data_IF_344500783829
#
_entry.id   IF_344500783829
#
_cell.length_a   1.000
_cell.length_b   1.000
_cell.length_c   1.000
_cell.angle_alpha   90.00
_cell.angle_beta   90.00
_cell.angle_gamma   90.00
#
_symmetry.space_group_name_H-M   'P 1'
#
loop_
_entity.id
_entity.type
_entity.pdbx_description
1 polymer ?
#
# COMPACT_ATOMS: atom_id res chain seq x y z
N UNK A 1 6.40 -19.13 -20.93
CA UNK A 1 6.43 -18.09 -19.70
C UNK A 1 6.06 -16.53 -20.08
N UNK A 2 5.84 -16.17 -19.50
CA UNK A 2 5.41 -14.40 -19.95
C UNK A 2 6.59 -13.75 -19.59
N UNK A 3 6.50 -12.40 -20.06
CA UNK A 3 7.51 -11.35 -19.76
C UNK A 3 7.85 -10.93 -18.72
N UNK A 4 6.60 -11.22 -17.72
CA UNK A 4 6.75 -10.77 -16.26
C UNK A 4 6.85 -11.70 -15.29
N UNK A 5 7.26 -12.43 -16.03
CA UNK A 5 8.03 -13.60 -14.96
C UNK A 5 9.16 -13.95 -15.55
N UNK A 6 10.10 -13.53 -16.77
CA UNK A 6 11.06 -13.63 -17.34
C UNK A 6 11.79 -12.22 -16.50
N UNK A 7 11.13 -11.10 -16.27
CA UNK A 7 11.71 -9.65 -15.60
C UNK A 7 12.10 -10.31 -14.19
N UNK A 8 12.31 -11.06 -13.66
CA UNK A 8 12.11 -11.23 -11.91
C UNK A 8 13.31 -11.61 -11.97
N UNK A 9 14.23 -11.70 -10.93
CA UNK A 9 15.51 -12.13 -9.85
C UNK A 9 15.25 -13.62 -10.14
N UNK A 10 16.40 -14.68 -10.47
CA UNK A 10 15.73 -16.06 -10.38
C UNK A 10 16.12 -16.42 -8.65
N UNK A 11 15.98 -15.76 -7.76
CA UNK A 11 15.26 -15.72 -6.49
C UNK A 11 13.93 -15.91 -6.03
N UNK A 12 13.40 -14.80 -7.11
CA UNK A 12 12.12 -14.35 -6.93
C UNK A 12 11.42 -15.26 -7.67
N UNK A 13 11.77 -16.02 -8.98
CA UNK A 13 11.10 -16.75 -9.91
C UNK A 13 10.82 -18.10 -9.01
N UNK A 14 11.76 -18.59 -8.40
CA UNK A 14 11.49 -19.31 -7.41
C UNK A 14 10.09 -19.37 -6.65
N UNK A 15 9.39 -18.28 -5.90
CA UNK A 15 8.74 -17.60 -5.28
C UNK A 15 7.14 -18.01 -5.80
N UNK A 16 7.45 -18.14 -7.39
CA UNK A 16 6.17 -18.13 -8.40
C UNK A 16 6.19 -19.01 -9.28
N UNK A 17 7.31 -20.28 -9.24
CA UNK A 17 7.52 -21.60 -10.04
C UNK A 17 6.42 -22.04 -9.31
N UNK A 18 5.67 -22.74 -10.48
CA UNK A 18 4.85 -23.76 -10.34
C UNK A 18 3.11 -23.52 -9.92
N UNK A 19 3.67 -22.19 -9.27
CA UNK A 19 2.12 -21.25 -8.96
C UNK A 19 0.92 -20.48 -9.50
N UNK A 20 1.00 -20.68 -11.04
CA UNK A 20 -0.15 -20.29 -11.82
C UNK A 20 -1.00 -19.44 -11.82
N UNK A 21 0.02 -18.24 -11.80
CA UNK A 21 -0.28 -16.91 -12.07
C UNK A 21 -1.52 -16.23 -13.30
N UNK A 22 -2.34 -16.06 -13.06
CA UNK A 22 -3.33 -15.15 -14.41
C UNK A 22 -3.23 -13.69 -14.10
N UNK A 23 -2.78 -12.90 -14.86
CA UNK A 23 -2.41 -11.64 -15.00
C UNK A 23 -3.83 -10.93 -16.06
N UNK A 24 -4.90 -10.34 -15.70
CA UNK A 24 -5.32 -8.84 -16.58
C UNK A 24 -4.08 -8.23 -17.92
N UNK A 25 -4.99 -9.02 -19.06
CA UNK A 25 -3.52 -7.88 -19.54
C UNK A 25 -3.88 -6.28 -20.01
N UNK A 26 -5.49 -6.06 -19.53
CA UNK A 26 -6.13 -4.55 -19.44
C UNK A 26 -6.76 -4.32 -18.27
N UNK A 27 -6.28 -2.60 -17.99
CA UNK A 27 -7.15 -2.07 -16.65
C UNK A 27 -8.33 -2.18 -16.47
N UNK A 28 -8.42 -3.02 -15.24
CA UNK A 28 -9.85 -3.23 -14.59
C UNK A 28 -10.56 -2.05 -14.10
N UNK A 29 -11.50 -1.61 -14.91
CA UNK A 29 -12.30 -0.56 -13.64
C UNK A 29 -12.89 -1.38 -12.93
N UNK A 30 -12.98 -0.53 -11.46
CA UNK A 30 -13.37 -1.13 -10.76
C UNK A 30 -14.79 -0.99 -10.02
N UNK A 31 -15.72 -2.08 -10.45
CA UNK A 31 -16.79 -1.69 -9.79
C UNK A 31 -17.63 -3.19 -8.50
N UNK A 32 -18.61 -3.18 -8.65
CA UNK A 32 -19.48 -4.51 -7.90
C UNK A 32 -19.09 -6.04 -8.14
N UNK A 33 -18.58 -6.03 -9.33
CA UNK A 33 -18.25 -7.14 -10.03
C UNK A 33 -16.94 -7.73 -10.33
N UNK A 34 -15.66 -6.35 -10.16
CA UNK A 34 -14.32 -6.80 -10.28
C UNK A 34 -13.99 -6.28 -8.84
N UNK A 35 -14.23 -5.74 -8.16
CA UNK A 35 -13.73 -5.40 -6.83
C UNK A 35 -13.05 -6.25 -6.12
N UNK A 36 -11.62 -6.92 -5.61
CA UNK A 36 -11.34 -7.68 -5.16
C UNK A 36 -11.35 -6.93 -3.69
N UNK A 37 -11.28 -8.01 -2.90
CA UNK A 37 -10.60 -7.67 -1.45
C UNK A 37 -9.84 -7.33 -0.75
N UNK A 38 -8.42 -8.08 -1.68
CA UNK A 38 -7.33 -7.83 -1.74
C UNK A 38 -6.94 -6.65 -2.58
N UNK A 39 -6.11 -5.61 -2.16
CA UNK A 39 -5.37 -4.42 -3.04
C UNK A 39 -4.24 -4.55 -2.48
N UNK A 40 -2.84 -4.04 -3.22
CA UNK A 40 -1.79 -3.50 -2.94
C UNK A 40 -1.80 -1.65 -3.77
N UNK A 41 -1.40 -0.97 -3.27
CA UNK A 41 -0.71 0.25 -4.04
C UNK A 41 0.66 0.29 -3.52
N UNK A 42 1.47 0.32 -5.10
CA UNK A 42 3.58 -0.19 -4.90
C UNK A 42 3.75 1.64 -5.78
N UNK A 43 4.90 1.85 -4.75
CA UNK A 43 5.70 2.73 -5.54
C UNK A 43 6.24 2.38 -6.61
N UNK A 44 6.85 3.79 -6.92
CA UNK A 44 7.17 3.71 -8.51
C UNK A 44 8.83 2.48 -8.82
N UNK A 45 9.56 2.24 -7.52
CA UNK A 45 10.73 1.60 -8.11
C UNK A 45 10.35 -0.22 -7.99
N UNK A 46 9.00 -0.30 -8.20
CA UNK A 46 9.18 -1.96 -8.40
C UNK A 46 8.33 -2.14 -10.01
N UNK A 47 9.05 -2.66 -10.33
CA UNK A 47 8.43 -3.64 -11.84
C UNK A 47 7.17 -4.33 -11.95
N UNK A 48 6.41 -4.48 -12.50
CA UNK A 48 4.90 -5.27 -12.33
C UNK A 48 5.14 -6.40 -11.44
N UNK A 49 6.20 -7.06 -11.59
CA UNK A 49 6.41 -8.76 -10.86
C UNK A 49 6.78 -8.27 -9.67
N UNK A 50 7.83 -7.31 -9.54
CA UNK A 50 7.72 -6.97 -8.25
C UNK A 50 6.85 -6.16 -7.35
N UNK A 51 5.94 -5.51 -8.40
CA UNK A 51 4.66 -4.71 -7.01
C UNK A 51 3.70 -6.03 -6.96
N UNK A 52 3.35 -6.61 -7.90
CA UNK A 52 2.61 -8.60 -7.83
C UNK A 52 3.57 -9.10 -6.61
N UNK A 53 4.47 -9.72 -6.59
CA UNK A 53 5.29 -10.57 -5.25
C UNK A 53 5.08 -9.31 -3.83
N UNK A 54 5.09 -7.75 -4.02
CA UNK A 54 4.97 -7.08 -2.80
C UNK A 54 3.33 -7.03 -2.19
N UNK A 55 2.47 -7.19 -3.66
CA UNK A 55 1.22 -6.91 -2.99
C UNK A 55 0.47 -8.62 -2.35
N UNK A 56 1.44 -9.60 -3.02
CA UNK A 56 1.22 -10.81 -2.37
C UNK A 56 1.43 -11.06 -0.57
N UNK A 57 2.60 -10.46 -0.71
CA UNK A 57 3.20 -10.70 0.63
C UNK A 57 2.64 -9.47 1.85
N UNK A 58 2.28 -8.87 1.57
CA UNK A 58 2.58 -7.52 2.01
C UNK A 58 0.15 -7.72 2.56
N UNK A 59 -0.23 -8.27 1.84
CA UNK A 59 -1.64 -9.20 1.75
C UNK A 59 -1.61 -10.36 2.60
N UNK A 60 -0.28 -11.11 2.98
CA UNK A 60 -0.21 -12.13 4.24
C UNK A 60 -0.78 -13.42 2.76
N UNK A 61 -0.93 -13.26 1.35
CA UNK A 61 -1.44 -14.06 0.56
C UNK A 61 -0.74 -15.34 -0.20
N UNK A 62 0.67 -14.50 0.05
CA UNK A 62 1.79 -15.41 -0.20
C UNK A 62 1.61 -17.09 0.35
N UNK A 63 1.89 -18.12 -0.33
CA UNK A 63 2.19 -19.61 0.14
C UNK A 63 0.82 -19.66 0.66
N UNK A 64 -0.38 -19.42 0.49
CA UNK A 64 -1.62 -19.82 1.41
C UNK A 64 -2.46 -20.72 1.14
N UNK A 65 -1.95 -21.93 -0.72
CA UNK A 65 -2.60 -22.90 -0.95
C UNK A 65 -3.66 -22.50 -1.65
N UNK A 66 -4.67 -21.42 -1.52
CA UNK A 66 -5.69 -20.89 -1.87
C UNK A 66 -5.18 -20.10 -3.14
N UNK A 67 -6.45 -20.12 -3.94
CA UNK A 67 -6.56 -19.04 -5.25
C UNK A 67 -6.76 -17.62 -4.83
N UNK A 68 -6.03 -16.63 -4.92
CA UNK A 68 -5.60 -15.15 -4.59
C UNK A 68 -6.88 -14.44 -5.23
N UNK A 69 -7.64 -13.56 -5.11
CA UNK A 69 -7.88 -12.46 -6.07
C UNK A 69 -7.13 -11.23 -5.63
N UNK A 70 -6.32 -10.53 -6.42
CA UNK A 70 -5.56 -9.11 -5.79
C UNK A 70 -5.59 -8.30 -7.27
N UNK A 71 -6.16 -7.13 -6.54
CA UNK A 71 -5.93 -6.07 -7.66
C UNK A 71 -4.60 -5.34 -6.79
N UNK A 72 -3.54 -5.13 -8.09
CA UNK A 72 -2.42 -4.31 -7.90
C UNK A 72 -2.50 -3.05 -8.48
N UNK A 73 -2.08 -1.93 -8.00
CA UNK A 73 -2.03 -0.44 -8.23
C UNK A 73 -0.29 -0.27 -7.95
N UNK A 74 -0.28 -0.26 -9.83
CA UNK A 74 1.81 0.27 -9.42
C UNK A 74 1.39 1.39 -10.37
N UNK A 75 2.76 2.05 -9.99
CA UNK A 75 3.62 3.52 -10.51
C UNK A 75 4.50 3.10 -11.73
N UNK A 76 4.11 2.92 -13.03
CA UNK A 76 5.31 2.36 -13.65
C UNK A 76 6.28 3.59 -14.17
N UNK A 77 5.93 4.76 -13.94
CA UNK A 77 7.30 6.25 -14.19
C UNK A 77 8.17 5.73 -13.20
N UNK A 78 9.31 5.06 -13.51
CA UNK A 78 10.85 4.85 -12.86
C UNK A 78 11.07 6.38 -12.88
N UNK A 79 11.60 6.82 -11.32
CA UNK A 79 11.95 8.47 -11.03
C UNK A 79 11.51 8.47 -9.59
N UNK A 80 12.44 7.87 -8.66
CA UNK A 80 12.08 8.25 -6.93
C UNK A 80 13.30 8.81 -6.46
N UNK A 81 14.73 8.38 -6.64
CA UNK A 81 15.71 8.66 -6.00
C UNK A 81 15.73 10.33 -5.98
N UNK A 82 16.14 10.72 -7.02
CA UNK A 82 16.30 12.68 -7.37
C UNK A 82 14.84 13.36 -6.25
N UNK A 83 13.86 12.47 -6.61
CA UNK A 83 12.28 13.53 -6.53
C UNK A 83 12.25 13.21 -5.13
N UNK A 84 12.37 12.46 -4.16
CA UNK A 84 12.60 11.97 -3.26
C UNK A 84 13.04 13.02 -1.85
N UNK A 85 14.52 12.61 -2.29
CA UNK A 85 15.45 13.94 -1.82
C UNK A 85 15.19 14.56 -2.29
N UNK A 86 14.77 15.52 -3.28
CA UNK A 86 14.19 16.56 -3.53
C UNK A 86 12.85 17.35 -2.87
N UNK A 87 11.98 15.99 -2.96
CA UNK A 87 10.54 16.40 -2.27
C UNK A 87 10.72 16.09 -0.66
N UNK A 88 11.46 15.77 0.00
CA UNK A 88 12.06 16.27 1.04
C UNK A 88 11.90 16.68 1.94
N UNK A 89 12.38 18.28 0.98
CA UNK A 89 12.80 19.44 1.38
C UNK A 89 12.17 20.16 0.34
N UNK A 90 11.20 19.87 -0.28
CA UNK A 90 10.29 20.60 -1.48
C UNK A 90 8.31 20.33 -0.94
N UNK A 91 8.33 20.81 0.07
CA UNK A 91 6.90 20.45 1.00
C UNK A 91 6.35 21.67 0.47
N UNK A 92 6.02 22.80 -0.50
CA UNK A 92 4.92 23.26 -0.16
C UNK A 92 4.17 23.64 -1.53
N UNK A 93 4.22 23.49 -2.33
CA UNK A 93 3.76 24.34 -3.73
C UNK A 93 3.32 23.64 -4.62
N UNK A 94 3.56 22.27 -5.50
CA UNK A 94 3.13 21.54 -7.13
C UNK A 94 1.56 21.13 -7.06
N UNK A 95 0.69 21.17 -6.02
CA UNK A 95 -0.65 20.28 -5.98
C UNK A 95 -0.46 19.24 -6.31
N UNK A 96 -1.73 18.19 -6.32
CA UNK A 96 -2.25 16.58 -6.01
C UNK A 96 -1.69 15.89 -8.01
N UNK A 97 -0.47 15.17 -7.72
CA UNK A 97 -0.07 14.52 -8.96
C UNK A 97 -1.47 13.96 -9.91
N UNK A 98 -1.28 13.79 -11.12
CA UNK A 98 -2.27 12.77 -11.97
C UNK A 98 -1.95 11.18 -11.58
N UNK A 99 -1.40 10.38 -11.12
CA UNK A 99 -1.48 9.34 -10.30
C UNK A 99 -2.08 9.48 -9.32
N UNK A 100 -1.58 10.35 -8.19
CA UNK A 100 -2.39 10.63 -6.62
C UNK A 100 -3.87 10.96 -7.04
N UNK A 101 -3.66 11.41 -8.45
CA UNK A 101 -5.89 11.61 -8.75
C UNK A 101 -6.39 10.20 -9.03
N UNK A 102 -5.60 9.32 -10.09
CA UNK A 102 -6.10 8.24 -10.00
C UNK A 102 -6.35 7.07 -9.22
N UNK A 103 -5.39 7.25 -8.41
CA UNK A 103 -5.41 6.33 -7.40
C UNK A 103 -6.23 7.03 -5.85
N UNK A 104 -7.01 8.00 -5.73
CA UNK A 104 -7.60 8.71 -4.47
C UNK A 104 -9.07 7.90 -5.58
N UNK A 105 -9.05 8.09 -6.91
CA UNK A 105 -10.04 7.66 -7.34
C UNK A 105 -10.30 6.07 -7.39
N UNK A 106 -9.33 5.43 -7.28
CA UNK A 106 -9.33 4.14 -7.50
C UNK A 106 -9.83 3.36 -5.96
N UNK A 107 -9.55 4.02 -4.81
CA UNK A 107 -9.74 3.95 -3.25
C UNK A 107 -11.36 4.55 -3.30
N UNK A 108 -12.10 5.32 -3.96
CA UNK A 108 -13.44 5.42 -3.92
C UNK A 108 -14.02 4.52 -4.66
N UNK A 109 -13.84 4.26 -5.47
CA UNK A 109 -14.73 3.12 -6.31
C UNK A 109 -14.60 2.00 -5.63
N UNK A 110 -13.55 1.51 -5.17
CA UNK A 110 -13.50 0.54 -3.88
C UNK A 110 -14.19 0.87 -3.08
N UNK A 111 -14.14 1.77 -2.35
CA UNK A 111 -15.19 1.88 -1.22
C UNK A 111 -15.95 1.88 -1.67
N UNK A 112 -17.53 2.15 -2.90
CA UNK A 112 -18.41 2.15 -3.12
C UNK A 112 -18.69 0.52 -3.66
N UNK A 113 -17.68 0.12 -4.01
CA UNK A 113 -18.07 -1.05 -4.82
C UNK A 113 -18.16 -2.34 -3.32
N UNK A 114 -17.66 -1.86 -2.44
CA UNK A 114 -17.50 -2.93 -1.18
C UNK A 114 -18.18 -2.54 -0.53
N UNK A 115 -18.74 -1.55 -0.11
CA UNK A 115 -19.24 -0.78 0.92
C UNK A 115 -19.79 -1.82 2.17
N UNK A 116 -20.41 -2.89 1.74
CA UNK A 116 -21.08 -3.92 2.86
C UNK A 116 -19.86 -5.09 2.77
N UNK A 117 -18.91 -5.39 2.20
CA UNK A 117 -18.03 -6.10 3.14
C UNK A 117 -16.49 -5.76 3.20
N UNK A 118 -16.09 -4.13 2.69
CA UNK A 118 -15.19 -4.06 3.17
C UNK A 118 -13.91 -4.16 2.43
N UNK A 119 -12.66 -3.98 2.19
CA UNK A 119 -11.92 -4.09 1.24
C UNK A 119 -10.33 -4.33 2.38
N UNK A 120 -9.28 -4.30 1.61
CA UNK A 120 -8.03 -4.66 2.30
C UNK A 120 -7.12 -3.57 1.21
N UNK A 121 -6.25 -3.09 1.90
CA UNK A 121 -5.24 -1.50 0.93
C UNK A 121 -3.93 -2.01 1.46
N UNK A 122 -2.91 -2.65 1.31
CA UNK A 122 -1.64 -2.42 1.68
C UNK A 122 -0.89 -1.54 0.41
N UNK A 123 -0.60 -0.75 1.33
CA UNK A 123 0.64 0.23 0.91
C UNK A 123 2.30 0.71 0.92
N UNK A 124 2.87 0.47 -0.25
CA UNK A 124 4.54 0.24 -0.16
C UNK A 124 4.77 1.32 -0.49
N UNK A 125 6.06 1.68 0.42
CA UNK A 125 6.74 2.91 0.29
C UNK A 125 6.00 4.06 -0.72
N UNK A 126 6.18 5.03 -1.83
CA UNK A 126 5.68 5.48 -2.16
C UNK A 126 3.90 5.75 -2.38
N UNK A 127 3.32 4.83 -2.58
CA UNK A 127 2.24 4.04 -2.45
C UNK A 127 1.13 4.60 -1.40
N UNK A 128 2.15 4.53 -0.44
CA UNK A 128 1.08 5.28 1.24
C UNK A 128 1.02 6.77 0.67
N UNK A 129 2.39 8.13 0.51
CA UNK A 129 1.64 9.34 0.39
C UNK A 129 0.99 9.81 -1.25
N UNK A 130 1.07 8.29 -2.46
CA UNK A 130 0.26 8.30 -3.02
C UNK A 130 -1.51 8.25 -2.78
N UNK A 131 -1.48 7.64 -2.01
CA UNK A 131 -3.21 7.68 -1.67
C UNK A 131 -3.59 8.29 -0.74
N UNK A 132 -2.68 8.71 0.00
CA UNK A 132 -2.87 10.24 0.94
C UNK A 132 -3.71 11.29 0.28
N UNK A 133 -2.46 11.93 -0.68
CA UNK A 133 -2.65 12.70 -1.54
C UNK A 133 -3.85 12.59 -2.48
N UNK A 134 -3.91 11.52 -2.74
CA UNK A 134 -5.31 10.87 -3.95
C UNK A 134 -6.81 11.05 -3.00
N UNK A 135 -6.76 10.72 -1.98
CA UNK A 135 -7.69 10.56 -0.92
C UNK A 135 -7.91 12.27 -0.24
N UNK A 136 -6.95 12.92 -0.15
CA UNK A 136 -7.07 14.32 -0.22
C UNK A 136 -7.83 15.02 -1.06
N UNK A 137 -7.13 14.82 -2.02
CA UNK A 137 -7.85 15.44 -3.54
C UNK A 137 -9.81 15.02 -3.76
N UNK A 138 -9.69 13.81 -3.64
CA UNK A 138 -10.67 13.69 -3.56
C UNK A 138 -11.85 14.30 -2.71
N UNK A 139 -11.61 14.49 -1.28
CA UNK A 139 -12.26 15.24 -0.01
C UNK A 139 -12.44 16.60 -0.72
N UNK A 140 -11.46 17.18 -1.35
CA UNK A 140 -11.43 18.54 -1.33
C UNK A 140 -12.34 18.86 -2.36
N UNK A 141 -12.30 17.86 -3.41
CA UNK A 141 -13.46 18.24 -4.67
C UNK A 141 -14.63 18.04 -3.89
N UNK A 142 -15.47 17.95 -3.09
CA UNK A 142 -16.11 17.73 -2.37
C UNK A 142 -17.05 16.03 -2.70
N UNK A 143 -16.07 15.06 -3.57
CA UNK A 143 -16.62 13.66 -4.22
C UNK A 143 -16.49 12.71 -2.98
N UNK A 144 -15.84 13.03 -1.91
CA UNK A 144 -16.06 12.02 -0.90
C UNK A 144 -16.89 12.78 0.32
N UNK A 145 -18.16 12.13 -0.28
CA UNK A 145 -18.81 11.78 0.93
C UNK A 145 -18.60 10.90 1.34
N UNK A 146 -17.62 10.86 3.05
CA UNK A 146 -17.90 9.53 3.61
C UNK A 146 -18.91 8.97 3.53
N UNK A 147 -19.27 7.61 2.37
CA UNK A 147 -20.24 6.29 2.83
C UNK A 147 -20.07 6.07 4.11
N UNK A 148 -21.15 6.99 4.43
CA UNK A 148 -21.26 6.10 5.96
C UNK A 148 -22.10 4.89 5.74
N UNK A 149 -21.41 4.03 5.90
CA UNK A 149 -21.78 2.57 5.40
C UNK A 149 -23.31 2.77 4.96
N UNK A 150 -24.15 3.16 3.68
CA UNK A 150 -25.82 2.87 3.47
C UNK A 150 -26.43 2.32 4.66
N UNK A 151 -26.54 3.30 5.83
CA UNK A 151 -27.10 2.73 7.38
C UNK A 151 -28.57 1.94 6.37
N UNK A 152 -28.44 1.13 5.85
CA UNK A 152 -29.45 -0.34 6.64
C UNK A 152 -29.70 -0.13 7.51
N UNK A 153 -30.79 -0.97 7.98
CA UNK A 153 -31.47 -0.51 9.35
C UNK A 153 -30.62 -1.69 10.49
N UNK A 154 -29.74 -1.91 10.31
CA UNK A 154 -28.77 -3.05 10.90
C UNK A 154 -28.18 -2.71 12.27
N UNK A 155 -28.51 -2.43 13.30
CA UNK A 155 -27.64 -1.94 14.60
C UNK A 155 -26.30 -2.98 14.23
N UNK A 156 -26.13 -3.52 13.42
CA UNK A 156 -24.62 -4.55 13.35
C UNK A 156 -23.50 -4.48 12.46
N UNK A 157 -23.39 -3.54 11.93
CA UNK A 157 -21.93 -3.24 11.31
C UNK A 157 -21.10 -3.27 11.93
N UNK A 158 -20.24 -5.00 12.51
CA UNK A 158 -19.28 -4.72 12.97
C UNK A 158 -17.70 -3.98 12.36
N UNK A 159 -16.95 -4.00 13.39
CA UNK A 159 -15.73 -3.42 12.49
C UNK A 159 -15.13 -3.90 11.36
N UNK A 160 -15.41 -5.55 11.90
CA UNK A 160 -14.92 -5.98 10.53
C UNK A 160 -15.39 -5.83 8.79
N UNK A 161 -16.99 -5.02 8.88
CA UNK A 161 -16.91 -4.90 7.02
C UNK A 161 -16.33 -3.63 6.78
N UNK A 162 -15.64 -2.83 7.43
CA UNK A 162 -14.57 -1.32 7.03
C UNK A 162 -13.54 -1.98 6.31
N UNK A 163 -13.18 -0.94 5.32
CA UNK A 163 -11.83 -0.82 4.73
C UNK A 163 -10.73 -0.39 5.63
N UNK A 164 -9.87 -1.47 5.30
CA UNK A 164 -8.77 -1.33 6.22
C UNK A 164 -7.74 -0.90 5.35
N UNK A 165 -6.75 -0.29 6.06
CA UNK A 165 -5.44 0.36 5.62
C UNK A 165 -4.18 -0.30 6.29
N UNK A 166 -2.70 -0.78 5.29
CA UNK A 166 -1.56 -0.84 6.19
C UNK A 166 -0.80 -0.49 5.54
N UNK A 167 0.32 0.35 6.31
CA UNK A 167 1.32 0.80 5.55
C UNK A 167 2.88 -0.28 5.60
N UNK A 168 3.54 -0.46 4.50
CA UNK A 168 4.99 -0.97 4.43
C UNK A 168 6.22 -0.02 4.42
N UNK A 169 7.22 0.33 5.03
CA UNK A 169 8.20 1.13 4.84
C UNK A 169 7.95 2.21 3.92
N UNK A 170 6.78 3.02 4.50
CA UNK A 170 6.24 4.19 3.89
C UNK A 170 7.05 5.64 4.33
N UNK A 171 7.51 6.86 3.25
CA UNK A 171 7.70 7.84 3.14
C UNK A 171 6.69 8.75 4.03
N UNK A 172 5.61 8.16 4.45
CA UNK A 172 4.60 9.02 5.14
C UNK A 172 4.34 8.78 6.50
N UNK A 173 4.58 9.79 7.31
CA UNK A 173 4.34 9.50 8.91
C UNK A 173 2.69 8.84 9.33
N UNK A 174 2.96 7.56 9.97
CA UNK A 174 1.62 6.50 10.16
C UNK A 174 1.07 7.46 11.05
N UNK A 175 0.88 8.48 11.88
CA UNK A 175 0.05 8.91 12.47
C UNK A 175 -0.50 9.87 11.64
N UNK A 176 -0.52 10.06 10.81
CA UNK A 176 -0.77 11.41 9.72
C UNK A 176 -1.60 10.51 8.87
N UNK A 177 -1.11 9.43 8.69
CA UNK A 177 -2.11 8.30 7.76
C UNK A 177 -3.01 7.81 8.90
N UNK A 178 -3.21 7.61 9.92
CA UNK A 178 -4.03 7.29 10.73
C UNK A 178 -5.16 8.28 10.72
N UNK A 179 -4.98 9.51 10.99
CA UNK A 179 -5.39 10.57 11.22
C UNK A 179 -6.36 11.02 9.72
N UNK A 180 -5.88 10.63 8.69
CA UNK A 180 -6.95 10.54 7.24
C UNK A 180 -7.80 9.60 7.14
N UNK A 181 -7.42 8.32 7.16
CA UNK A 181 -7.85 6.86 7.33
C UNK A 181 -8.95 7.01 8.31
N UNK A 182 -8.60 7.19 9.61
CA UNK A 182 -9.60 7.24 10.85
C UNK A 182 -10.57 8.33 10.96
N UNK A 183 -10.34 9.34 10.84
CA UNK A 183 -11.24 10.33 11.26
C UNK A 183 -11.90 11.34 9.96
N UNK A 184 -11.26 10.57 8.52
CA UNK A 184 -12.13 11.34 7.56
C UNK A 184 -12.88 10.18 6.63
N UNK A 185 -12.29 9.09 6.69
CA UNK A 185 -12.69 7.76 6.14
C UNK A 185 -13.46 6.92 6.59
N UNK A 186 -13.70 7.30 8.17
CA UNK A 186 -14.32 6.27 8.90
C UNK A 186 -13.81 4.54 8.55
N UNK A 187 -12.45 4.27 8.37
CA UNK A 187 -11.81 3.06 7.94
C UNK A 187 -10.58 2.90 9.21
N UNK A 188 -10.29 1.26 8.97
CA UNK A 188 -9.16 1.32 10.23
C UNK A 188 -8.08 1.70 9.16
N UNK A 189 -7.33 1.52 9.81
CA UNK A 189 -5.68 2.13 9.78
C UNK A 189 -4.71 1.00 11.06
N UNK A 190 -4.00 -0.18 10.12
CA UNK A 190 -3.38 -1.33 10.80
C UNK A 190 -2.37 -0.56 11.91
N UNK A 191 -1.55 0.36 10.63
CA UNK A 191 -0.26 1.11 11.16
C UNK A 191 0.63 0.90 10.33
N UNK A 192 2.09 1.73 10.29
CA UNK A 192 2.75 1.82 9.48
C UNK A 192 4.02 1.03 9.74
N UNK A 193 4.57 0.10 8.97
CA UNK A 193 5.56 -0.94 9.38
C UNK A 193 6.83 -0.88 8.80
N UNK A 194 7.98 -0.97 9.42
CA UNK A 194 9.27 -1.16 8.68
C UNK A 194 9.98 -1.97 9.16
N UNK A 195 11.16 -2.25 8.19
CA UNK A 195 12.14 -3.13 8.73
C UNK A 195 13.37 -1.89 9.37
N UNK A 196 14.02 -3.09 10.25
CA UNK A 196 15.34 -2.63 10.51
C UNK A 196 16.41 -2.52 9.84
N UNK A 197 16.88 -0.56 9.49
CA UNK A 197 17.67 0.10 8.53
C UNK A 197 17.03 0.62 7.47
N UNK A 198 15.67 0.27 7.46
CA UNK A 198 14.64 0.80 6.09
C UNK A 198 15.05 2.52 5.95
N UNK A 199 15.64 2.98 5.44
CA UNK A 199 15.99 4.28 5.20
C UNK A 199 14.47 5.50 5.32
N UNK A 200 14.03 4.53 4.34
CA UNK A 200 12.64 5.44 3.31
C UNK A 200 11.69 5.10 4.58
N UNK A 201 11.46 4.23 5.60
CA UNK A 201 10.36 4.13 5.99
C UNK A 201 10.44 4.86 7.73
N UNK A 202 12.01 4.28 7.64
CA UNK A 202 12.80 4.89 9.52
C UNK A 202 12.90 6.70 8.89
N UNK A 203 13.53 7.34 8.08
CA UNK A 203 14.65 8.11 8.12
C UNK A 203 13.40 9.24 7.51
N UNK A 204 12.88 8.92 6.26
CA UNK A 204 11.63 10.26 5.71
C UNK A 204 10.41 9.79 6.37
N UNK A 205 9.95 8.77 6.39
CA UNK A 205 8.47 8.71 7.04
C UNK A 205 8.35 9.07 8.41
N UNK A 206 9.48 8.81 9.41
CA UNK A 206 9.84 8.81 10.47
C UNK A 206 8.38 7.37 11.28
N UNK A 207 8.76 6.41 10.62
CA UNK A 207 7.97 5.48 11.28
C UNK A 207 9.42 4.25 11.83
N UNK A 208 8.64 3.25 12.80
CA UNK A 208 10.12 2.43 13.18
C UNK A 208 8.94 1.22 13.37
N UNK A 209 9.53 -0.01 13.60
CA UNK A 209 9.41 -1.25 13.65
C UNK A 209 7.83 -1.79 13.58
N UNK A 210 6.96 -2.31 14.58
CA UNK A 210 5.92 -2.32 14.48
C UNK A 210 4.63 -1.29 14.60
N UNK A 211 4.63 -0.36 13.98
CA UNK A 211 3.67 0.99 14.63
C UNK A 211 4.01 1.62 14.97
N UNK A 212 5.51 1.92 15.24
CA UNK A 212 6.32 2.66 16.30
C UNK A 212 6.92 3.87 15.77
N UNK A 213 7.36 5.21 16.50
CA UNK A 213 8.17 6.50 15.93
C UNK A 213 9.90 6.11 15.76
N UNK A 214 10.12 6.27 14.64
CA UNK A 214 11.64 6.51 14.76
C UNK A 214 12.28 7.16 15.51
N UNK A 215 13.35 6.78 16.15
CA UNK A 215 14.09 7.43 17.26
C UNK A 215 14.85 8.41 16.14
N UNK A 216 15.58 9.97 16.53
CA UNK A 216 16.86 10.39 15.81
C UNK A 216 17.35 10.14 15.15
N UNK A 217 18.26 9.00 15.65
CA UNK A 217 19.50 8.45 15.30
C UNK A 217 19.06 7.38 14.07
N UNK A 218 17.83 6.87 14.06
CA UNK A 218 17.07 6.36 12.43
C UNK A 218 16.86 7.68 11.88
N UNK A 219 16.40 8.65 11.91
CA UNK A 219 15.81 9.93 11.14
C UNK A 219 17.25 10.27 10.69
N UNK A 220 18.29 10.67 11.19
CA UNK A 220 19.93 10.99 10.67
C UNK A 220 20.78 9.58 10.02
N UNK A 221 20.19 8.64 10.06
CA UNK A 221 21.45 7.67 9.92
C UNK A 221 21.40 7.51 8.04
N UNK A 222 22.06 8.40 7.14
CA UNK A 222 22.39 8.45 5.50
C UNK A 222 22.75 7.17 5.40
N UNK A 223 23.52 6.59 6.26
CA UNK A 223 24.56 5.30 5.73
C UNK A 223 23.50 4.23 5.13
N UNK A 224 21.74 3.93 6.11
CA UNK A 224 21.09 3.04 5.37
C UNK A 224 20.51 3.46 4.46
N UNK A 225 20.57 4.93 3.47
CA UNK A 225 20.14 5.14 2.33
C UNK A 225 21.15 4.85 0.57
N UNK A 226 22.43 4.03 1.37
CA UNK A 226 23.31 2.79 0.29
C UNK A 226 22.38 1.88 0.82
N UNK A 227 21.69 1.45 1.14
CA UNK A 227 21.28 -0.11 1.84
C UNK A 227 20.04 0.02 0.43
N UNK A 228 19.67 0.93 -0.01
CA UNK A 228 18.12 0.79 -0.73
C UNK A 228 18.49 0.18 -2.17
N UNK A 229 19.83 0.24 -2.69
CA UNK A 229 20.38 0.11 -4.11
C UNK A 229 21.12 -1.18 -4.19
N UNK A 230 20.99 -2.42 -2.85
CA UNK A 230 21.18 -3.53 -2.78
C UNK A 230 20.25 -4.46 -3.19
N UNK A 231 20.97 -5.95 -3.66
CA UNK A 231 20.13 -7.07 -3.61
C UNK A 231 19.28 -7.37 -1.79
N UNK A 232 19.98 -6.77 -0.92
CA UNK A 232 20.10 -7.34 0.53
C UNK A 232 18.77 -5.98 0.91
N UNK A 233 18.55 -4.92 0.47
CA UNK A 233 17.61 -3.94 0.28
C UNK A 233 16.95 -4.38 1.36
N UNK A 234 16.85 -3.66 2.70
CA UNK A 234 15.21 -3.58 4.00
C UNK A 234 13.96 -3.32 3.30
N UNK A 235 13.99 -2.32 2.08
CA UNK A 235 13.01 -2.11 1.70
C UNK A 235 12.21 -2.51 0.86
N UNK A 236 12.85 -3.63 0.04
CA UNK A 236 12.55 -4.14 -1.06
C UNK A 236 11.75 -5.44 -0.70
N UNK A 237 10.70 -5.91 0.12
CA UNK A 237 9.74 -6.73 0.65
C UNK A 237 9.51 -6.69 1.99
N UNK A 238 8.19 -7.04 2.11
CA UNK A 238 7.43 -6.79 3.68
C UNK A 238 6.59 -8.12 3.44
N UNK A 239 6.71 -9.04 4.45
CA UNK A 239 5.48 -10.11 4.48
C UNK A 239 5.02 -10.08 5.83
N UNK A 240 3.63 -10.01 5.14
CA UNK A 240 2.57 -9.32 7.07
C UNK A 240 2.87 -10.33 7.76
N UNK A 241 3.16 -11.53 7.89
CA UNK A 241 3.34 -12.57 9.36
C UNK A 241 4.60 -11.93 10.25
N UNK A 242 5.57 -11.18 9.29
CA UNK A 242 6.65 -11.26 10.32
C UNK A 242 5.98 -9.67 11.77
N UNK A 243 5.31 -9.10 11.63
CA UNK A 243 4.92 -8.37 12.35
C UNK A 243 3.85 -8.76 13.25
N UNK A 244 3.93 -9.89 13.21
CA UNK A 244 2.42 -10.45 14.26
C UNK A 244 1.18 -10.38 14.11
N UNK A 245 0.93 -10.83 15.26
CA UNK A 245 -0.96 -11.36 14.92
C UNK A 245 -2.13 -9.99 14.78
N UNK A 246 -1.50 -8.82 15.27
CA UNK A 246 -2.01 -7.42 15.68
C UNK A 246 -2.36 -6.62 14.29
N UNK A 247 -1.05 -7.34 12.91
CA UNK A 247 -1.52 -6.31 11.78
C UNK A 247 -2.26 -7.16 10.87
N UNK A 248 -3.31 -6.18 10.31
CA UNK A 248 -4.33 -6.29 9.42
C UNK A 248 -4.11 -5.80 8.18
N UNK A 249 -3.39 -7.24 7.75
CA UNK A 249 -3.38 -7.06 6.17
C UNK A 249 -4.19 -7.80 5.29
N UNK A 250 -5.59 -7.90 5.95
CA UNK A 250 -6.88 -8.65 4.88
C UNK A 250 -6.72 -10.63 5.44
N UNK A 251 -5.94 -10.70 6.18
CA UNK A 251 -6.57 -12.12 6.55
C UNK A 251 -8.23 -12.12 7.15
N UNK A 252 -8.75 -12.09 6.55
CA UNK A 252 -10.17 -12.82 7.50
C UNK A 252 -10.22 -14.07 6.56
N UNK A 253 -10.24 -14.72 8.44
CA UNK A 253 -11.37 -15.92 8.29
C UNK A 253 -11.99 -16.33 7.51
#
# INVERSE_FOLDING_TARGET
>A
ESHYYKALTEEDKAKFDGKGLYLSKVPVEINKETATHQNSVNGMMNNEAEAIKNGLEQTGQFGIGQPVELTVGYNPSYGFLPDLLESAVDTSELGTTGIAKQTGQFVLDLDKARADKGANIALHSQGNPIVYNGIQYIMDQGEYKATGYFKTDTKNLEEDNKMTFVSFGSPKNGAEMKKLIKEKLDATYSGAYTKKDDFVGEALGGNSGNNGTATLQQKVDILNAFKLFGSNSPHSSYRCEDYGPKVQCGYRK
#
